data_IF_371190469091
#
_entry.id   IF_371190469091
#
_cell.length_a   1.000
_cell.length_b   1.000
_cell.length_c   1.000
_cell.angle_alpha   90.00
_cell.angle_beta   90.00
_cell.angle_gamma   90.00
#
_symmetry.space_group_name_H-M   'P 1'
#
loop_
_entity.id
_entity.type
_entity.pdbx_description
1 polymer ?
#
# COMPACT_ATOMS: atom_id res chain seq x y z
N UNK A 1 9.57 -9.09 -24.23
CA UNK A 1 9.24 -8.50 -23.58
C UNK A 1 9.41 -8.42 -22.46
N UNK A 2 9.26 -7.54 -22.40
CA UNK A 2 9.61 -7.58 -21.04
C UNK A 2 8.46 -7.86 -20.37
N UNK A 3 8.38 -7.85 -19.26
CA UNK A 3 7.49 -7.65 -18.73
C UNK A 3 7.45 -6.83 -17.77
N UNK A 4 7.15 -5.88 -17.71
CA UNK A 4 6.88 -4.87 -16.91
C UNK A 4 6.08 -5.65 -15.85
N UNK A 5 6.99 -4.84 -14.55
CA UNK A 5 6.20 -5.75 -13.25
C UNK A 5 4.55 -4.90 -13.43
N UNK A 6 3.83 -5.53 -12.51
CA UNK A 6 2.69 -4.73 -12.69
C UNK A 6 2.68 -3.86 -11.40
N UNK A 7 2.75 -2.40 -11.51
CA UNK A 7 2.58 -1.93 -9.80
C UNK A 7 1.38 -1.19 -10.05
N UNK A 8 0.71 -1.27 -8.71
CA UNK A 8 -0.63 -0.71 -8.12
C UNK A 8 -0.19 0.15 -6.53
N UNK A 9 -0.94 0.94 -6.58
CA UNK A 9 -0.65 2.24 -5.51
C UNK A 9 -2.17 2.06 -4.66
N UNK A 10 -1.64 1.38 -3.95
CA UNK A 10 -2.83 1.85 -2.81
C UNK A 10 -2.89 2.54 -1.48
N UNK A 11 -3.94 2.56 -0.80
CA UNK A 11 -4.11 3.60 0.31
C UNK A 11 -4.64 2.51 1.22
N UNK A 12 -4.93 3.22 2.81
CA UNK A 12 -5.33 2.33 4.02
C UNK A 12 -5.30 2.95 4.89
N UNK A 13 -5.88 2.74 6.00
CA UNK A 13 -5.67 3.51 7.59
C UNK A 13 -4.50 2.70 7.72
N UNK A 14 -3.83 1.85 7.49
CA UNK A 14 -2.35 1.48 7.83
C UNK A 14 -1.84 0.66 6.85
N UNK A 15 -0.49 0.23 6.99
CA UNK A 15 0.23 -0.43 5.77
C UNK A 15 -0.08 -1.94 5.63
N UNK A 16 -0.62 -2.42 6.45
CA UNK A 16 -1.34 -3.69 6.30
C UNK A 16 -2.28 -3.85 5.49
N UNK A 17 -3.06 -3.04 6.05
CA UNK A 17 -4.66 -2.80 5.62
C UNK A 17 -4.09 -2.73 3.63
N UNK A 18 -3.34 -1.37 3.51
CA UNK A 18 -3.09 -1.34 2.48
C UNK A 18 -2.01 -2.31 1.28
N UNK A 19 -1.66 -3.16 1.83
CA UNK A 19 -0.89 -4.09 1.74
C UNK A 19 -1.57 -5.10 1.19
N UNK A 20 -2.65 -5.52 2.29
CA UNK A 20 -3.90 -6.37 2.34
C UNK A 20 -4.71 -6.36 0.59
N UNK A 21 -4.96 -5.42 0.81
CA UNK A 21 -5.75 -4.53 -0.40
C UNK A 21 -4.96 -5.16 -1.62
N UNK A 22 -3.84 -4.89 -1.66
CA UNK A 22 -2.95 -4.73 -3.06
C UNK A 22 -2.68 -6.09 -3.58
N UNK A 23 -2.85 -6.97 -2.61
CA UNK A 23 -2.44 -8.50 -2.71
C UNK A 23 -3.98 -9.41 -2.61
N UNK A 24 -4.93 -8.70 -2.65
CA UNK A 24 -6.23 -9.09 -2.87
C UNK A 24 -6.40 -9.34 -4.77
N UNK A 25 -6.15 -7.92 -4.77
CA UNK A 25 -6.36 -7.33 -6.25
C UNK A 25 -5.57 -7.56 -7.34
N UNK A 26 -4.34 -8.21 -6.85
CA UNK A 26 -3.36 -8.92 -7.74
C UNK A 26 -3.06 -10.48 -7.22
N UNK A 27 -3.98 -10.89 -6.91
CA UNK A 27 -4.14 -12.09 -6.44
C UNK A 27 -2.75 -13.19 -6.03
N UNK A 28 -1.99 -12.12 -5.54
CA UNK A 28 -0.70 -13.32 -5.17
C UNK A 28 -0.50 -12.78 -3.68
N UNK A 29 0.84 -13.47 -3.11
CA UNK A 29 0.70 -13.90 -1.63
C UNK A 29 1.70 -12.73 -1.45
N UNK A 30 1.78 -12.32 -0.17
CA UNK A 30 2.58 -11.54 0.42
C UNK A 30 3.97 -12.28 0.17
N UNK A 31 4.41 -13.08 0.12
CA UNK A 31 5.78 -13.39 0.13
C UNK A 31 6.10 -13.16 -1.52
N UNK A 32 5.22 -12.86 -2.27
CA UNK A 32 5.47 -12.80 -3.70
C UNK A 32 5.79 -12.08 -4.25
N UNK A 33 5.73 -10.76 -3.44
CA UNK A 33 5.49 -9.42 -3.79
C UNK A 33 6.52 -8.74 -2.67
N UNK A 34 6.63 -7.62 -3.73
CA UNK A 34 7.87 -6.47 -2.94
C UNK A 34 7.03 -5.37 -3.09
N UNK A 35 6.55 -4.65 -1.83
CA UNK A 35 6.36 -3.36 -2.11
C UNK A 35 7.04 -2.04 -1.25
N UNK A 36 6.80 -0.86 -1.83
CA UNK A 36 7.27 0.37 -1.19
C UNK A 36 6.84 1.07 -0.18
N UNK A 37 6.81 1.87 0.38
CA UNK A 37 5.64 2.68 1.80
C UNK A 37 6.24 4.05 1.00
N UNK A 38 4.69 4.70 0.06
CA UNK A 38 5.16 5.96 -0.15
C UNK A 38 4.43 6.76 0.54
N UNK A 39 3.60 6.67 1.48
CA UNK A 39 3.48 7.79 2.63
C UNK A 39 2.73 6.48 4.09
N UNK A 40 3.26 7.25 4.67
CA UNK A 40 3.18 6.21 6.01
C UNK A 40 1.72 7.00 6.57
N UNK A 41 0.79 6.15 7.54
CA UNK A 41 -0.15 6.72 8.00
C UNK A 41 0.22 7.10 9.09
N UNK A 42 -0.77 8.37 9.57
CA UNK A 42 -0.28 8.89 10.60
C UNK A 42 -2.38 9.40 11.41
N UNK A 43 -2.28 9.28 12.50
CA UNK A 43 -3.14 9.74 13.38
C UNK A 43 -3.41 11.53 13.48
N UNK A 44 -4.65 11.82 13.21
CA UNK A 44 -4.81 13.41 13.18
C UNK A 44 -3.45 13.76 14.90
N UNK A 45 -3.12 15.19 14.44
CA UNK A 45 -2.59 15.64 15.55
C UNK A 45 -2.57 16.88 15.48
N UNK A 46 -2.71 17.70 16.56
CA UNK A 46 -2.94 18.82 16.69
C UNK A 46 -3.78 19.28 15.79
N UNK A 47 -5.29 18.98 15.17
CA UNK A 47 -6.22 19.30 14.54
C UNK A 47 -6.09 19.20 13.38
N UNK A 48 -4.78 18.62 12.90
CA UNK A 48 -4.60 18.01 11.49
C UNK A 48 -5.14 16.77 11.42
N UNK A 49 -5.77 16.89 9.98
CA UNK A 49 -6.25 15.80 9.61
C UNK A 49 -5.25 14.43 9.40
N UNK A 50 -5.78 13.23 10.13
CA UNK A 50 -5.12 11.93 10.07
C UNK A 50 -4.79 11.49 8.11
N UNK A 51 -3.99 11.15 7.75
CA UNK A 51 -3.66 10.55 7.02
C UNK A 51 -3.53 8.81 6.44
N UNK A 52 -3.45 8.44 5.35
CA UNK A 52 -3.32 7.13 4.91
C UNK A 52 -2.26 6.64 4.73
N UNK A 53 -1.65 5.21 4.80
CA UNK A 53 -0.86 4.88 4.65
C UNK A 53 -0.63 4.65 3.13
N UNK A 54 -0.23 5.05 2.35
CA UNK A 54 0.02 4.74 0.92
C UNK A 54 1.61 3.67 0.62
N UNK A 55 0.89 2.46 -0.31
CA UNK A 55 1.81 1.99 -0.61
C UNK A 55 2.13 1.46 -2.11
N UNK A 56 3.06 1.37 -2.83
CA UNK A 56 3.19 0.61 -4.22
C UNK A 56 3.54 -0.90 -4.12
N UNK A 57 3.06 -1.63 -4.64
CA UNK A 57 2.94 -2.79 -4.98
C UNK A 57 3.64 -2.95 -6.21
#
# INVERSE_FOLDING_TARGET
>A
MSKSPKKITKSAKSIEEALTLALEELGVSENEVKYTVLEEASKGFLGLGSKDAVIEV
#
